data_IF_955650538332
#
_entry.id   IF_955650538332
#
_cell.length_a   1.000
_cell.length_b   1.000
_cell.length_c   1.000
_cell.angle_alpha   90.00
_cell.angle_beta   90.00
_cell.angle_gamma   90.00
#
_symmetry.space_group_name_H-M   'P 1'
#
loop_
_entity.id
_entity.type
_entity.pdbx_description
1 polymer ?
#
# COMPACT_ATOMS: atom_id res chain seq x y z
N UNK A 1 5.78 -8.34 7.04
CA UNK A 1 6.67 -6.97 6.44
C UNK A 1 6.18 -6.56 5.32
N UNK A 2 6.61 -5.14 4.78
CA UNK A 2 7.04 -4.91 3.58
C UNK A 2 7.26 -5.11 2.54
N UNK A 3 8.45 -5.86 2.34
CA UNK A 3 9.10 -6.51 1.48
C UNK A 3 8.51 -8.33 1.10
N UNK A 4 8.27 -8.45 2.22
CA UNK A 4 7.50 -9.98 1.82
C UNK A 4 5.84 -9.87 1.72
N UNK A 5 5.47 -9.24 1.33
CA UNK A 5 4.11 -8.48 0.80
C UNK A 5 4.32 -7.86 -0.74
N UNK A 6 5.18 -7.14 -0.71
CA UNK A 6 5.42 -6.95 -2.38
C UNK A 6 6.39 -7.78 -2.82
N UNK A 7 6.85 -8.97 -2.51
CA UNK A 7 7.34 -9.76 -3.33
C UNK A 7 5.94 -11.04 -3.59
N UNK A 8 4.68 -11.08 -2.58
CA UNK A 8 3.69 -11.69 -2.49
C UNK A 8 2.54 -11.12 -3.92
N UNK A 9 3.06 -9.17 -4.05
CA UNK A 9 2.30 -9.13 -4.65
C UNK A 9 2.48 -9.02 -6.32
N UNK A 10 4.36 -8.91 -6.27
CA UNK A 10 4.57 -9.46 -7.93
C UNK A 10 4.64 -10.69 -8.64
N UNK A 11 4.09 -11.69 -7.36
CA UNK A 11 3.20 -12.94 -7.92
C UNK A 11 1.85 -12.99 -8.68
N UNK A 12 1.24 -11.86 -7.85
CA UNK A 12 -0.21 -11.66 -7.75
C UNK A 12 -0.34 -10.79 -9.29
N UNK A 13 0.67 -10.00 -10.07
CA UNK A 13 0.43 -9.07 -10.62
C UNK A 13 0.52 -9.79 -12.24
N UNK A 14 1.76 -10.75 -11.70
CA UNK A 14 1.82 -11.49 -13.14
C UNK A 14 0.64 -12.35 -13.64
N UNK A 15 0.30 -12.72 -12.08
CA UNK A 15 -0.82 -14.09 -12.94
C UNK A 15 -2.19 -13.12 -13.19
N UNK A 16 -2.50 -12.05 -12.78
CA UNK A 16 -3.64 -11.19 -13.42
C UNK A 16 -2.85 -10.69 -14.51
N UNK A 17 -1.83 -10.32 -14.96
CA UNK A 17 -1.81 -9.68 -16.51
C UNK A 17 -1.82 -10.64 -17.31
N UNK A 18 -1.43 -12.34 -16.66
CA UNK A 18 -1.65 -13.48 -17.52
C UNK A 18 -3.11 -13.87 -18.00
N UNK A 19 -4.31 -13.50 -16.80
CA UNK A 19 -5.48 -13.58 -17.02
C UNK A 19 -6.38 -12.90 -17.65
N UNK A 20 -5.52 -11.56 -17.65
CA UNK A 20 -6.39 -10.38 -18.50
C UNK A 20 -6.53 -10.67 -19.98
N UNK A 21 -5.48 -11.69 -20.58
CA UNK A 21 -5.58 -12.26 -21.91
C UNK A 21 -7.33 -13.34 -22.32
N UNK A 22 -7.39 -13.77 -21.05
CA UNK A 22 -8.92 -14.59 -21.00
C UNK A 22 -10.41 -13.39 -21.60
N UNK A 23 -9.61 -11.49 -21.33
CA UNK A 23 -10.79 -10.86 -21.53
C UNK A 23 -11.21 -10.83 -23.06
N UNK A 24 -10.29 -11.50 -24.08
CA UNK A 24 -10.75 -11.57 -25.54
C UNK A 24 -11.31 -13.05 -25.64
N UNK A 25 -10.83 -13.75 -25.34
CA UNK A 25 -11.42 -15.62 -24.91
C UNK A 25 -12.63 -15.56 -25.79
N UNK A 26 -12.79 -16.38 -26.73
CA UNK A 26 -14.42 -16.50 -26.91
C UNK A 26 -15.34 -17.54 -25.88
N UNK A 27 -16.95 -17.17 -25.44
CA UNK A 27 -17.40 -17.88 -25.07
C UNK A 27 -17.55 -17.49 -23.44
N UNK A 28 -16.47 -16.91 -23.01
CA UNK A 28 -16.38 -16.37 -21.47
C UNK A 28 -17.35 -15.13 -21.07
N UNK A 29 -18.59 -15.53 -20.43
CA UNK A 29 -19.34 -14.09 -19.95
C UNK A 29 -19.01 -13.12 -19.54
N UNK A 30 -19.54 -12.17 -19.61
CA UNK A 30 -19.18 -10.74 -19.49
C UNK A 30 -18.87 -10.57 -17.82
N UNK A 31 -19.37 -11.28 -16.94
CA UNK A 31 -19.09 -10.62 -16.25
C UNK A 31 -18.18 -11.13 -15.38
N UNK A 32 -17.10 -12.42 -15.76
CA UNK A 32 -15.88 -12.98 -15.87
C UNK A 32 -14.53 -12.34 -16.26
N UNK A 33 -15.44 -11.42 -17.56
CA UNK A 33 -14.55 -10.48 -18.59
C UNK A 33 -13.89 -9.30 -17.46
N UNK A 34 -15.08 -8.76 -16.79
CA UNK A 34 -15.17 -7.20 -16.30
C UNK A 34 -14.24 -7.43 -14.91
N UNK A 35 -13.91 -8.92 -14.43
CA UNK A 35 -13.50 -9.39 -12.92
C UNK A 35 -11.91 -9.30 -13.75
N UNK A 36 -11.69 -10.04 -14.81
CA UNK A 36 -10.45 -10.32 -15.31
C UNK A 36 -9.64 -8.38 -15.65
N UNK A 37 -10.65 -7.86 -16.11
CA UNK A 37 -10.27 -6.59 -16.34
C UNK A 37 -10.06 -5.72 -15.18
N UNK A 38 -10.51 -5.79 -14.18
CA UNK A 38 -10.27 -4.89 -12.61
C UNK A 38 -9.49 -5.67 -12.04
N UNK A 39 -8.89 -6.90 -12.14
CA UNK A 39 -7.41 -7.60 -11.66
C UNK A 39 -6.53 -7.43 -12.73
N UNK A 40 -6.58 -6.72 -13.86
CA UNK A 40 -5.64 -6.41 -14.24
C UNK A 40 -5.40 -4.82 -14.16
N UNK A 41 -6.27 -4.16 -13.84
CA UNK A 41 -6.54 -3.06 -13.84
C UNK A 41 -5.57 -2.23 -12.18
N UNK A 42 -6.02 -3.59 -11.37
CA UNK A 42 -6.12 -3.35 -10.11
C UNK A 42 -3.81 -2.85 -9.89
N UNK A 43 -3.19 -3.27 -10.83
CA UNK A 43 -1.68 -3.19 -10.63
C UNK A 43 -1.69 -2.23 -12.04
N UNK A 44 -2.22 -1.93 -13.41
CA UNK A 44 -1.99 -1.08 -14.17
C UNK A 44 -2.53 0.45 -13.72
N UNK A 45 -3.40 0.62 -13.00
CA UNK A 45 -3.43 1.88 -12.33
C UNK A 45 -2.22 2.54 -11.82
N UNK A 46 -1.26 1.85 -11.02
CA UNK A 46 0.13 2.00 -10.47
C UNK A 46 0.98 3.14 -11.43
N UNK A 47 1.22 2.16 -12.76
CA UNK A 47 2.04 2.87 -13.38
C UNK A 47 1.72 4.08 -14.17
N UNK A 48 0.07 4.18 -14.48
CA UNK A 48 -0.60 4.96 -15.63
C UNK A 48 -0.76 6.57 -14.12
N UNK A 49 -0.88 6.36 -12.80
CA UNK A 49 -0.78 6.87 -11.71
C UNK A 49 0.81 7.89 -11.92
N UNK A 50 1.91 6.97 -11.43
CA UNK A 50 3.32 7.54 -11.89
C UNK A 50 3.45 8.19 -12.89
N UNK A 51 3.18 7.78 -14.12
CA UNK A 51 2.65 8.87 -15.83
C UNK A 51 2.02 9.88 -15.69
N UNK A 52 1.01 9.86 -14.77
CA UNK A 52 0.18 11.22 -14.73
C UNK A 52 0.97 12.31 -13.56
N UNK A 53 1.22 11.77 -12.77
CA UNK A 53 2.54 12.61 -11.48
C UNK A 53 3.93 13.01 -12.42
N UNK A 54 4.51 12.51 -13.32
CA UNK A 54 5.45 12.76 -13.93
C UNK A 54 5.10 13.92 -15.05
N UNK A 55 4.34 13.45 -15.68
CA UNK A 55 3.97 14.44 -16.42
C UNK A 55 3.35 16.10 -15.87
N UNK A 56 2.57 15.79 -14.98
CA UNK A 56 2.09 16.86 -14.15
C UNK A 56 2.79 17.42 -13.67
N UNK A 57 4.13 17.43 -12.99
CA UNK A 57 5.09 17.49 -12.49
C UNK A 57 6.26 18.76 -13.52
N UNK A 58 6.49 17.48 -14.76
CA UNK A 58 7.19 18.36 -16.03
C UNK A 58 6.50 19.43 -16.15
N UNK A 59 4.93 19.71 -16.52
CA UNK A 59 4.29 20.47 -17.33
C UNK A 59 4.27 22.15 -15.98
N UNK A 60 4.00 21.71 -14.53
CA UNK A 60 4.47 22.11 -14.20
C UNK A 60 5.74 23.21 -13.70
N UNK A 61 7.04 22.60 -14.09
CA UNK A 61 7.91 23.21 -14.07
C UNK A 61 8.49 23.72 -15.20
N UNK A 62 7.61 23.52 -16.26
CA UNK A 62 7.93 24.09 -17.80
C UNK A 62 7.24 25.67 -17.67
N UNK A 63 6.60 26.11 -16.62
CA UNK A 63 6.19 27.56 -16.08
C UNK A 63 4.47 27.81 -16.61
N UNK A 64 4.33 26.46 -17.16
CA UNK A 64 2.41 26.43 -17.17
C UNK A 64 1.78 27.02 -15.82
N UNK A 65 0.79 27.68 -15.85
CA UNK A 65 0.62 28.58 -15.21
C UNK A 65 -0.56 27.24 -14.23
N UNK A 66 0.09 26.26 -13.37
CA UNK A 66 -0.53 25.05 -13.41
C UNK A 66 -1.59 25.00 -11.49
N UNK A 67 -1.10 26.41 -10.83
CA UNK A 67 -1.41 26.86 -9.65
C UNK A 67 -3.07 26.80 -9.37
N UNK A 68 -3.77 25.61 -9.11
CA UNK A 68 -5.01 26.17 -8.54
C UNK A 68 -5.52 27.32 -7.31
N UNK A 69 -5.98 27.98 -7.66
CA UNK A 69 -6.76 28.57 -6.67
C UNK A 69 -7.84 27.69 -6.60
N UNK A 70 -8.16 26.87 -5.78
CA UNK A 70 -9.20 25.92 -5.29
C UNK A 70 -10.77 26.45 -5.75
N UNK A 71 -11.33 27.61 -5.32
CA UNK A 71 -11.94 28.38 -6.00
C UNK A 71 -11.71 28.78 -7.47
N UNK A 72 -11.13 28.58 -8.11
CA UNK A 72 -10.83 28.86 -9.39
C UNK A 72 -11.11 27.96 -9.92
N UNK A 73 -11.18 26.53 -9.57
CA UNK A 73 -11.21 25.03 -10.45
C UNK A 73 -12.69 24.96 -10.49
N UNK A 74 -13.32 23.84 -11.86
CA UNK A 74 -14.56 24.23 -11.64
C UNK A 74 -15.14 23.46 -10.78
N UNK A 75 -16.62 23.38 -10.88
CA UNK A 75 -17.32 22.39 -9.34
C UNK A 75 -17.33 21.11 -10.15
N UNK A 76 -17.04 20.54 -11.94
CA UNK A 76 -16.89 18.93 -11.59
C UNK A 76 -15.77 18.95 -11.51
N UNK A 77 -14.59 19.01 -11.17
CA UNK A 77 -13.36 18.77 -10.87
C UNK A 77 -13.14 18.85 -9.11
N UNK A 78 -13.68 19.51 -8.53
CA UNK A 78 -13.97 19.82 -6.90
C UNK A 78 -14.79 18.59 -6.97
N UNK A 79 -15.95 18.23 -6.99
CA UNK A 79 -17.03 16.85 -7.53
C UNK A 79 -16.14 15.81 -7.35
N UNK A 80 -15.44 15.58 -8.19
CA UNK A 80 -14.41 14.44 -8.41
C UNK A 80 -13.76 14.26 -7.11
N UNK A 81 -12.87 15.29 -6.96
CA UNK A 81 -11.86 15.00 -5.95
C UNK A 81 -12.61 15.17 -4.14
N UNK A 82 -13.66 15.65 -4.32
CA UNK A 82 -14.58 15.15 -2.88
C UNK A 82 -15.01 13.43 -3.23
N UNK A 83 -15.37 13.27 -4.13
CA UNK A 83 -16.14 11.56 -4.53
C UNK A 83 -14.82 11.05 -4.36
N UNK A 84 -13.67 11.34 -4.88
CA UNK A 84 -12.50 10.31 -4.45
C UNK A 84 -12.04 9.93 -3.56
N UNK A 85 -12.33 11.34 -2.72
CA UNK A 85 -12.13 10.77 -1.11
C UNK A 85 -13.24 10.42 0.05
N UNK A 86 -14.35 10.50 -0.87
CA UNK A 86 -15.29 9.45 0.23
C UNK A 86 -15.17 8.20 -0.53
N UNK A 87 -15.07 7.78 -1.65
CA UNK A 87 -14.49 6.39 -1.80
C UNK A 87 -13.43 6.15 -1.42
N UNK A 88 -12.19 6.61 -0.99
CA UNK A 88 -11.43 6.12 -0.46
C UNK A 88 -11.11 6.24 1.21
N UNK A 89 -12.07 7.22 1.89
CA UNK A 89 -12.25 7.09 2.70
C UNK A 89 -13.36 6.29 3.52
N UNK A 90 -14.61 5.85 3.22
CA UNK A 90 -15.80 5.82 3.09
C UNK A 90 -15.95 3.87 4.28
N UNK A 91 -15.32 2.86 3.30
CA UNK A 91 -15.16 2.17 4.13
C UNK A 91 -14.54 1.71 5.28
N UNK A 92 -13.32 2.82 5.61
CA UNK A 92 -12.81 3.02 6.84
C UNK A 92 -13.55 3.42 8.56
N UNK A 93 -14.22 4.27 7.74
CA UNK A 93 -15.47 5.34 8.35
C UNK A 93 -16.25 4.13 8.70
N UNK A 94 -17.06 3.33 8.01
CA UNK A 94 -18.09 2.29 8.11
C UNK A 94 -17.80 1.27 9.11
N UNK A 95 -16.64 0.88 8.86
CA UNK A 95 -15.73 -0.24 9.99
C UNK A 95 -15.76 0.06 10.84
N UNK A 96 -15.16 1.77 10.83
CA UNK A 96 -15.47 2.24 12.59
C UNK A 96 -16.39 2.51 13.19
N UNK A 97 -17.33 3.08 12.55
CA UNK A 97 -19.18 3.15 12.91
C UNK A 97 -19.73 1.55 13.07
N UNK A 98 -19.51 0.66 12.30
CA UNK A 98 -19.84 -0.22 12.60
C UNK A 98 -19.77 -1.01 14.37
N UNK A 99 -18.52 -1.05 14.23
CA UNK A 99 -17.75 -1.70 15.74
C UNK A 99 -18.40 -0.99 16.79
N UNK A 100 -18.20 0.47 17.02
CA UNK A 100 -18.92 1.26 17.65
C UNK A 100 -20.25 1.20 17.78
N UNK A 101 -21.38 1.30 16.85
CA UNK A 101 -22.56 1.05 16.85
C UNK A 101 -22.49 -0.64 17.62
N UNK A 102 -22.15 -1.51 17.18
CA UNK A 102 -22.68 -2.78 17.49
C UNK A 102 -21.80 -3.27 19.26
N UNK A 103 -21.19 -2.16 19.57
CA UNK A 103 -20.64 -1.62 20.95
C UNK A 103 -19.54 -3.08 21.26
N UNK A 104 -18.97 -3.44 20.01
CA UNK A 104 -17.69 -4.38 20.32
C UNK A 104 -16.13 -4.34 20.21
N UNK A 105 -15.98 -2.90 20.35
CA UNK A 105 -14.66 -2.09 20.76
C UNK A 105 -13.68 -2.91 21.62
N UNK A 106 -14.54 -3.06 22.40
CA UNK A 106 -13.88 -4.26 23.39
C UNK A 106 -12.82 -5.06 23.16
N UNK A 107 -13.12 -5.80 21.45
CA UNK A 107 -12.16 -7.04 21.26
C UNK A 107 -11.44 -6.12 20.77
N UNK A 108 -11.10 -4.61 20.03
CA UNK A 108 -9.80 -3.72 19.84
C UNK A 108 -9.31 -3.00 20.98
N UNK A 109 -9.19 -3.31 21.79
CA UNK A 109 -8.52 -2.75 23.01
C UNK A 109 -9.37 -1.30 23.43
N UNK A 110 -10.77 -1.28 23.12
CA UNK A 110 -11.28 -0.20 23.86
C UNK A 110 -11.60 0.75 22.95
N UNK A 111 -12.51 2.06 22.98
CA UNK A 111 -13.12 3.30 22.19
C UNK A 111 -11.16 3.54 21.59
N UNK A 112 -11.16 4.28 22.69
CA UNK A 112 -9.43 5.10 22.20
C UNK A 112 -8.59 4.33 21.37
N UNK A 113 -8.09 3.26 22.04
CA UNK A 113 -7.59 2.32 21.32
C UNK A 113 -7.67 2.18 20.38
N UNK A 114 -8.92 1.71 19.66
CA UNK A 114 -9.46 1.60 18.13
C UNK A 114 -9.45 2.64 17.10
N UNK A 115 -9.65 3.94 17.85
CA UNK A 115 -9.12 5.50 17.13
C UNK A 115 -8.47 5.61 16.79
N UNK A 116 -7.21 5.35 18.13
CA UNK A 116 -5.91 5.57 17.82
C UNK A 116 -5.01 4.37 16.75
N UNK A 117 -5.85 3.36 16.38
CA UNK A 117 -5.27 1.77 15.70
C UNK A 117 -5.94 2.44 14.36
N UNK A 118 -7.20 3.33 14.08
CA UNK A 118 -7.86 3.59 12.97
C UNK A 118 -6.57 4.83 12.11
N UNK A 119 -6.00 5.67 13.18
CA UNK A 119 -5.78 7.03 12.84
C UNK A 119 -3.78 6.21 12.19
N UNK A 120 -3.50 4.93 13.15
CA UNK A 120 -2.31 5.16 13.05
C UNK A 120 -2.00 3.89 12.04
N UNK A 121 -3.16 3.28 11.18
CA UNK A 121 -2.98 2.24 10.47
C UNK A 121 -3.35 3.22 8.82
N UNK A 122 -4.16 4.34 9.05
CA UNK A 122 -4.21 5.54 7.93
C UNK A 122 -2.52 5.74 7.93
N UNK A 123 -2.02 6.66 8.36
CA UNK A 123 -0.93 6.93 8.62
C UNK A 123 0.30 5.65 7.73
N UNK A 124 0.21 4.73 8.40
CA UNK A 124 0.72 3.53 7.61
C UNK A 124 0.81 3.13 6.22
N UNK A 125 -0.71 3.35 5.88
CA UNK A 125 -0.89 3.41 4.43
C UNK A 125 -0.90 4.09 3.53
N UNK A 126 -0.79 5.31 4.28
CA UNK A 126 -0.21 6.21 3.26
C UNK A 126 1.18 6.75 2.90
N UNK A 127 2.05 6.38 4.02
CA UNK A 127 3.41 5.98 4.06
C UNK A 127 4.15 5.07 3.12
N UNK A 128 2.95 3.51 3.00
CA UNK A 128 3.49 2.94 2.26
C UNK A 128 3.08 2.63 0.67
N UNK A 129 1.73 3.72 0.49
CA UNK A 129 0.84 3.78 -1.14
C UNK A 129 2.22 3.90 -1.77
N UNK A 130 3.07 5.41 -1.65
CA UNK A 130 4.00 5.86 -2.78
C UNK A 130 5.26 4.28 -2.79
N UNK A 131 5.09 3.57 -1.80
CA UNK A 131 6.34 2.37 -2.08
C UNK A 131 5.58 1.44 -2.77
N UNK A 132 4.53 1.16 -2.37
CA UNK A 132 3.89 -0.23 -3.61
C UNK A 132 3.46 0.37 -5.25
N UNK A 133 3.08 1.96 -4.82
CA UNK A 133 2.44 2.28 -6.61
C UNK A 133 3.89 2.19 -7.37
N UNK A 134 5.64 2.39 -6.84
CA UNK A 134 6.68 1.93 -7.17
C UNK A 134 6.99 0.30 -7.44
N UNK A 135 6.67 -0.21 -6.87
CA UNK A 135 6.50 -1.64 -6.23
C UNK A 135 5.80 -2.18 -7.75
N UNK A 136 4.29 -1.89 -8.02
CA UNK A 136 3.59 -2.63 -8.86
C UNK A 136 3.85 -2.30 -10.03
N UNK A 137 4.42 -0.81 -10.16
CA UNK A 137 4.93 -0.05 -11.59
C UNK A 137 5.68 -0.95 -12.28
N UNK A 138 6.63 -1.06 -11.39
CA UNK A 138 7.87 -2.53 -12.04
C UNK A 138 7.42 -3.75 -12.24
N UNK A 139 6.57 -3.75 -11.64
CA UNK A 139 6.15 -5.25 -11.37
C UNK A 139 5.09 -5.72 -12.59
N UNK A 140 4.87 -4.26 -13.20
CA UNK A 140 3.80 -4.35 -14.39
C UNK A 140 4.74 -4.23 -15.59
N UNK A 141 6.24 -3.40 -15.49
CA UNK A 141 6.81 -3.35 -17.14
C UNK A 141 7.31 -4.68 -16.94
N UNK A 142 7.85 -5.73 -15.57
CA UNK A 142 8.99 -6.55 -15.40
C UNK A 142 7.89 -7.89 -16.24
N UNK A 143 6.02 -7.80 -15.98
CA UNK A 143 5.38 -8.79 -16.70
C UNK A 143 5.30 -8.83 -17.65
N UNK A 144 5.37 -7.53 -18.61
CA UNK A 144 5.08 -7.11 -20.01
C UNK A 144 6.55 -7.24 -20.94
N UNK A 145 7.85 -7.21 -20.37
CA UNK A 145 8.77 -7.69 -20.92
C UNK A 145 9.20 -9.32 -20.84
N UNK A 146 8.26 -9.88 -20.11
CA UNK A 146 8.07 -11.36 -19.99
C UNK A 146 9.20 -11.93 -18.81
N UNK A 147 10.03 -10.45 -18.25
CA UNK A 147 11.03 -11.36 -17.70
C UNK A 147 10.90 -12.69 -16.63
N UNK A 148 11.71 -13.68 -16.28
CA UNK A 148 10.88 -14.60 -15.79
C UNK A 148 11.16 -14.35 -14.44
N UNK A 149 10.01 -15.00 -13.58
CA UNK A 149 10.11 -14.47 -12.09
C UNK A 149 10.60 -15.89 -11.18
N UNK A 150 11.59 -16.02 -10.62
CA UNK A 150 11.95 -16.79 -9.74
C UNK A 150 10.97 -16.88 -8.73
N UNK A 151 10.32 -18.60 -8.38
CA UNK A 151 9.16 -18.91 -7.66
C UNK A 151 10.63 -18.88 -5.76
N UNK A 152 10.43 -18.42 -5.41
CA UNK A 152 11.26 -18.73 -3.60
C UNK A 152 10.07 -18.75 -3.01
N UNK A 153 10.00 -19.71 -1.99
CA UNK A 153 8.72 -19.84 -0.98
C UNK A 153 9.65 -18.53 -0.38
N UNK A 154 8.62 -18.18 0.41
CA UNK A 154 8.67 -16.74 1.50
C UNK A 154 9.32 -18.11 2.82
N UNK A 155 10.65 -17.32 3.23
CA UNK A 155 10.21 -17.86 5.28
C UNK A 155 9.33 -17.66 5.57
N UNK A 156 8.60 -19.03 6.37
CA UNK A 156 7.68 -19.35 7.17
C UNK A 156 7.59 -18.85 8.35
N UNK A 157 8.68 -17.90 8.73
CA UNK A 157 9.28 -17.17 10.61
C UNK A 157 8.89 -15.55 9.94
N UNK A 158 8.50 -14.85 10.74
CA UNK A 158 8.45 -13.51 10.52
C UNK A 158 9.92 -13.15 11.47
N UNK A 159 11.02 -12.70 10.46
CA UNK A 159 12.28 -12.21 10.54
C UNK A 159 12.40 -11.00 10.20
N UNK A 160 12.94 -9.92 11.67
CA UNK A 160 12.97 -8.62 11.01
C UNK A 160 14.52 -8.55 10.53
N UNK A 161 13.85 -7.26 9.29
CA UNK A 161 14.49 -7.36 8.16
C UNK A 161 16.04 -6.10 8.57
N UNK A 162 16.85 -6.72 8.28
CA UNK A 162 18.04 -5.86 9.10
C UNK A 162 17.82 -4.63 7.97
N UNK A 163 18.71 -3.35 8.76
CA UNK A 163 19.38 -2.18 7.83
C UNK A 163 19.99 -2.23 6.19
N UNK A 164 21.06 -3.36 6.59
CA UNK A 164 21.89 -3.44 5.24
C UNK A 164 21.03 -3.63 4.25
N UNK A 165 19.91 -5.19 4.50
CA UNK A 165 19.01 -6.04 3.44
C UNK A 165 18.60 -4.86 3.31
N UNK A 166 17.28 -4.59 4.24
CA UNK A 166 16.48 -3.07 3.25
C UNK A 166 17.39 -2.47 2.40
N UNK A 167 18.24 -1.71 2.96
CA UNK A 167 19.22 -0.67 2.10
C UNK A 167 19.26 -1.07 0.82
N UNK A 168 20.54 -2.45 0.92
CA UNK A 168 20.36 -3.31 -0.15
C UNK A 168 19.48 -3.45 -1.62
N UNK A 169 17.98 -3.30 -1.12
CA UNK A 169 16.61 -3.76 -1.88
C UNK A 169 16.36 -2.19 -2.14
N UNK A 170 16.35 -1.06 -1.58
CA UNK A 170 15.78 -0.35 -1.28
C UNK A 170 16.19 1.03 -1.75
N UNK A 171 17.30 1.28 -1.56
CA UNK A 171 18.55 2.24 -1.50
C UNK A 171 18.67 2.92 -3.21
N UNK A 172 18.46 1.96 -4.00
CA UNK A 172 18.91 2.54 -5.55
C UNK A 172 17.51 3.26 -5.64
N UNK A 173 16.33 2.93 -5.26
CA UNK A 173 15.14 3.69 -5.54
C UNK A 173 15.13 5.13 -5.33
N UNK A 174 15.44 5.24 -4.05
CA UNK A 174 15.59 6.07 -3.03
C UNK A 174 16.45 6.98 -3.02
N UNK A 175 17.72 6.33 -4.06
CA UNK A 175 18.64 7.82 -4.37
C UNK A 175 18.25 7.86 -6.00
N UNK A 176 17.68 7.57 -6.81
CA UNK A 176 16.91 7.96 -8.05
C UNK A 176 15.86 8.86 -7.65
N UNK A 177 14.92 8.71 -6.77
CA UNK A 177 14.57 9.62 -6.22
C UNK A 177 14.61 11.02 -5.75
N UNK A 178 15.88 10.90 -4.68
CA UNK A 178 16.64 11.65 -3.98
C UNK A 178 17.19 12.98 -4.77
N UNK A 179 17.80 12.42 -6.04
CA UNK A 179 18.19 12.51 -7.22
C UNK A 179 17.04 13.55 -8.31
N UNK A 180 15.99 13.01 -8.39
CA UNK A 180 15.30 13.64 -9.06
C UNK A 180 14.27 14.58 -8.10
N UNK A 181 14.71 14.88 -6.66
CA UNK A 181 14.05 15.77 -5.74
C UNK A 181 15.05 17.02 -6.07
N UNK A 182 16.29 16.77 -5.74
CA UNK A 182 17.30 17.83 -5.93
C UNK A 182 16.69 18.64 -7.54
N UNK A 183 17.12 18.09 -8.77
CA UNK A 183 16.73 18.46 -9.57
C UNK A 183 15.32 19.50 -9.87
N UNK A 184 14.46 18.53 -9.44
CA UNK A 184 13.11 19.52 -9.15
C UNK A 184 13.44 21.05 -8.32
N UNK A 185 14.20 20.73 -7.25
CA UNK A 185 14.58 22.14 -6.51
C UNK A 185 15.57 22.74 -6.71
N UNK A 186 16.12 22.68 -7.69
CA UNK A 186 17.05 23.84 -8.87
C UNK A 186 16.55 24.34 -9.43
N UNK A 187 14.80 23.95 -9.90
CA UNK A 187 14.18 24.65 -10.79
C UNK A 187 13.17 25.69 -10.16
N UNK A 188 12.45 24.56 -9.06
CA UNK A 188 11.22 25.22 -8.54
C UNK A 188 11.00 24.41 -7.10
N UNK A 189 11.71 25.40 -5.92
CA UNK A 189 12.21 24.46 -4.53
C UNK A 189 9.97 24.55 -4.68
N UNK A 190 9.14 25.21 -4.36
CA UNK A 190 7.76 25.46 -4.45
C UNK A 190 7.08 23.76 -4.68
N UNK A 191 7.29 22.93 -5.82
CA UNK A 191 6.80 22.36 -6.11
C UNK A 191 7.37 20.66 -5.23
N UNK A 192 8.37 20.82 -4.69
CA UNK A 192 8.78 20.39 -3.61
C UNK A 192 7.95 19.79 -2.50
N UNK A 193 7.39 20.69 -2.18
CA UNK A 193 5.85 20.61 -0.75
C UNK A 193 4.78 20.07 -1.50
N UNK A 194 4.50 19.73 -2.49
CA UNK A 194 3.47 19.05 -3.39
C UNK A 194 3.64 18.17 -3.35
N UNK A 195 5.21 17.50 -3.90
CA UNK A 195 5.53 15.99 -4.12
C UNK A 195 6.22 15.64 -2.65
N UNK A 196 5.62 16.41 -1.69
CA UNK A 196 6.51 15.71 -0.65
C UNK A 196 5.42 14.58 -0.02
N UNK A 197 3.88 14.62 -0.14
CA UNK A 197 3.22 13.14 0.38
C UNK A 197 3.90 12.36 -0.91
N UNK A 198 4.29 12.09 -1.95
CA UNK A 198 4.87 11.33 -2.72
C UNK A 198 6.06 11.00 -2.41
N UNK A 199 7.43 11.49 -2.11
CA UNK A 199 8.31 11.62 -2.65
C UNK A 199 8.90 11.55 -1.19
N UNK A 200 8.46 11.90 0.15
CA UNK A 200 9.03 11.62 1.63
C UNK A 200 8.86 10.37 2.04
N UNK A 201 7.91 9.27 1.53
CA UNK A 201 7.71 8.25 1.82
C UNK A 201 8.60 7.04 0.78
N UNK A 202 8.76 7.79 -0.06
CA UNK A 202 9.76 6.90 -0.96
C UNK A 202 11.33 6.83 -0.45
N UNK A 203 11.49 8.11 0.04
CA UNK A 203 13.05 8.77 0.87
C UNK A 203 13.06 7.70 1.83
N UNK A 204 11.79 7.74 2.39
CA UNK A 204 12.15 6.65 4.03
C UNK A 204 11.88 5.24 3.58
N UNK A 205 11.95 4.85 2.39
CA UNK A 205 11.16 3.59 1.99
C UNK A 205 12.54 2.69 3.39
N UNK A 206 13.56 3.09 3.36
CA UNK A 206 14.91 2.09 3.93
C UNK A 206 13.86 2.00 5.57
N UNK A 207 14.05 3.17 6.37
CA UNK A 207 13.65 2.73 7.42
C UNK A 207 12.02 2.58 7.63
N UNK A 208 11.14 2.49 6.92
CA UNK A 208 9.88 2.02 7.10
C UNK A 208 9.53 0.87 6.43
N UNK A 209 10.41 -0.09 5.70
CA UNK A 209 10.75 -1.13 5.63
C UNK A 209 11.38 -1.97 6.62
N UNK A 210 12.01 -1.55 7.67
CA UNK A 210 12.93 -2.09 8.92
C UNK A 210 11.90 -1.93 10.14
N UNK A 211 11.32 -0.94 10.45
CA UNK A 211 10.30 -0.50 11.50
C UNK A 211 9.03 -1.57 11.21
N UNK A 212 8.73 -1.33 10.39
CA UNK A 212 7.13 -2.05 9.62
C UNK A 212 7.31 -3.66 9.98
N UNK A 213 8.70 -4.43 10.15
CA UNK A 213 9.24 -5.80 10.35
C UNK A 213 9.36 -6.25 11.71
N UNK A 214 9.68 -4.82 12.34
CA UNK A 214 9.90 -5.04 13.75
C UNK A 214 8.88 -5.90 14.90
N UNK A 215 9.31 -7.55 15.38
CA UNK A 215 8.18 -8.34 16.07
C UNK A 215 8.24 -6.93 17.46
N UNK A 216 8.98 -6.72 18.06
CA UNK A 216 9.19 -5.80 19.03
C UNK A 216 8.60 -5.07 19.07
N UNK A 217 8.65 -4.06 18.22
CA UNK A 217 7.21 -2.48 17.65
C UNK A 217 5.86 -2.94 17.55
N UNK A 218 5.56 -4.48 17.01
CA UNK A 218 4.46 -5.08 17.14
C UNK A 218 3.80 -5.17 18.33
N UNK A 219 4.70 -6.27 19.15
CA UNK A 219 4.42 -6.37 20.66
C UNK A 219 4.35 -5.40 21.31
N UNK A 220 4.95 -4.00 21.38
CA UNK A 220 4.85 -3.37 22.28
C UNK A 220 3.40 -2.13 22.18
N UNK A 221 3.47 -2.13 20.77
CA UNK A 221 1.46 -1.30 20.19
C UNK A 221 0.43 -2.92 20.57
N UNK A 222 0.75 -3.98 20.63
CA UNK A 222 -0.11 -4.45 20.98
C UNK A 222 -0.35 -4.76 22.53
N UNK A 223 0.13 -4.96 23.50
CA UNK A 223 0.75 -4.44 24.63
C UNK A 223 -0.51 -3.31 25.37
N UNK A 224 -0.39 -1.95 24.36
CA UNK A 224 -0.87 -1.22 24.77
C UNK A 224 -2.10 -1.10 24.16
N UNK A 225 -3.05 -1.94 23.29
CA UNK A 225 -4.52 -2.13 22.83
C UNK A 225 -4.06 -1.63 21.27
N UNK A 226 -3.17 -1.28 21.11
CA UNK A 226 -3.25 -0.14 19.51
C UNK A 226 -2.68 -1.11 18.49
N UNK A 227 -3.77 -1.09 17.67
CA UNK A 227 -4.03 -2.26 16.13
C UNK A 227 -4.24 -3.67 16.71
N UNK A 228 -4.85 -3.45 17.72
CA UNK A 228 -5.06 -4.88 18.13
C UNK A 228 -6.74 -5.56 17.24
N UNK A 229 -6.71 -6.82 16.98
CA UNK A 229 -7.42 -7.44 16.35
C UNK A 229 -8.87 -8.58 17.38
N UNK A 230 -9.59 -8.18 16.72
CA UNK A 230 -10.11 -9.49 17.60
C UNK A 230 -9.77 -10.97 18.19
N UNK A 231 -9.28 -11.29 17.09
CA UNK A 231 -8.43 -12.83 17.34
C UNK A 231 -7.03 -12.77 18.00
N UNK A 232 -6.76 -11.50 18.40
CA UNK A 232 -5.62 -11.37 19.13
C UNK A 232 -6.18 -11.31 20.88
N UNK A 233 -7.05 -10.18 21.33
CA UNK A 233 -8.18 -10.72 22.20
C UNK A 233 -8.28 -11.68 22.84
N UNK A 234 -9.00 -12.47 22.11
CA UNK A 234 -10.03 -13.54 21.78
C UNK A 234 -9.23 -14.65 20.83
N UNK A 235 -8.40 -15.41 21.16
CA UNK A 235 -8.46 -16.54 20.05
C UNK A 235 -9.84 -17.78 19.75
N UNK A 236 -9.62 -17.48 18.11
CA UNK A 236 -10.67 -18.48 18.37
C UNK A 236 -10.46 -20.22 18.45
N UNK A 237 -11.41 -20.41 19.02
CA UNK A 237 -11.56 -21.97 19.38
C UNK A 237 -10.79 -23.46 18.22
N UNK A 238 -10.67 -22.52 17.02
CA UNK A 238 -10.31 -23.62 16.23
C UNK A 238 -8.34 -22.92 16.58
N UNK A 239 -8.09 -22.31 16.74
CA UNK A 239 -6.38 -21.37 16.80
C UNK A 239 -6.06 -22.10 18.03
N UNK A 240 -6.65 -22.42 19.14
CA UNK A 240 -6.59 -23.18 20.57
C UNK A 240 -6.15 -24.23 20.01
N UNK A 241 -7.17 -25.16 19.51
CA UNK A 241 -6.92 -26.45 19.30
C UNK A 241 -6.64 -26.91 18.39
N UNK A 242 -5.98 -25.87 17.35
CA UNK A 242 -4.78 -25.95 16.30
C UNK A 242 -3.73 -26.46 17.22
N UNK A 243 -3.61 -25.34 18.14
CA UNK A 243 -1.97 -25.22 19.17
C UNK A 243 -1.91 -26.08 19.87
N UNK A 244 -2.81 -27.02 20.36
CA UNK A 244 -2.94 -28.06 21.52
C UNK A 244 -2.59 -29.32 20.72
N UNK A 245 -2.85 -29.37 19.44
CA UNK A 245 -2.38 -30.39 18.78
C UNK A 245 -1.28 -30.12 18.24
N UNK A 246 -0.72 -29.20 17.51
CA UNK A 246 0.52 -29.24 17.12
C UNK A 246 1.78 -29.32 18.75
N UNK A 247 1.41 -29.01 19.55
CA UNK A 247 2.35 -29.03 20.71
C UNK A 247 2.58 -30.14 21.55
N UNK A 248 1.03 -31.05 20.83
CA UNK A 248 1.29 -32.44 21.34
C UNK A 248 1.90 -33.07 20.46
N UNK A 249 1.95 -32.89 19.25
CA UNK A 249 2.67 -33.72 18.27
C UNK A 249 4.30 -33.01 17.99
N UNK A 250 4.75 -32.01 18.80
CA UNK A 250 6.18 -31.34 18.98
C UNK A 250 6.42 -32.30 20.06
N UNK A 251 5.98 -32.71 21.45
CA UNK A 251 6.52 -33.29 22.32
C UNK A 251 6.66 -34.71 21.97
#
# INVERSE_FOLDING_TARGET
>A
DLLSELQRDRRWCQGNLQNSRLIAEPGIHRVHRAMFAIGAMSYLSAPLWLAFMTFGTALWISGAAVVPDWHALPAELRGLWAWTLCMLFMPRLLGLAAVLLQRRQGGYGGTVALLCSAVAETVLALLQAPIRMLGHSLFVLVALTGLKLEWKSPPREATAISWRDAAARLSPMTAVIGLLALGIATIQVGALVWLAPVALPLLLAVPLAVLTSHVALGGWMRDRGVLLIPEESRSPAVLTRAWHHASVMAA
#
